data_IF_296843251784
#
_entry.id   IF_296843251784
#
_cell.length_a   1.000
_cell.length_b   1.000
_cell.length_c   1.000
_cell.angle_alpha   90.00
_cell.angle_beta   90.00
_cell.angle_gamma   90.00
#
_symmetry.space_group_name_H-M   'P 1'
#
loop_
_entity.id
_entity.type
_entity.pdbx_description
1 polymer ?
#
# COMPACT_ATOMS: atom_id res chain seq x y z
N UNK A 1 18.35 -5.25 28.46
CA UNK A 1 18.86 -3.04 28.55
C UNK A 1 17.62 -2.26 27.81
N UNK A 2 16.63 -1.97 28.16
CA UNK A 2 15.53 -1.34 27.76
C UNK A 2 16.03 -0.06 27.70
N UNK A 3 16.06 -0.03 26.58
CA UNK A 3 16.14 1.82 25.75
C UNK A 3 14.61 2.70 26.44
N UNK A 4 14.74 3.61 26.71
CA UNK A 4 13.59 4.38 27.64
C UNK A 4 12.68 4.90 25.76
N UNK A 5 11.53 4.66 25.94
CA UNK A 5 10.07 4.96 25.33
C UNK A 5 10.66 6.90 24.67
N UNK A 6 11.29 7.15 25.36
CA UNK A 6 11.62 8.79 25.11
C UNK A 6 13.16 9.27 24.13
N UNK A 7 13.21 8.20 23.46
CA UNK A 7 14.17 8.40 22.30
C UNK A 7 13.47 7.93 20.91
N UNK A 8 12.65 7.20 21.13
CA UNK A 8 11.57 7.55 19.60
C UNK A 8 10.49 8.53 19.73
N UNK A 9 10.44 8.80 20.64
CA UNK A 9 9.40 10.12 20.40
C UNK A 9 9.96 11.11 19.83
N UNK A 10 11.16 11.65 20.33
CA UNK A 10 11.98 12.69 20.04
C UNK A 10 12.28 12.48 18.04
N UNK A 11 12.44 11.37 17.78
CA UNK A 11 12.65 11.12 16.36
C UNK A 11 11.56 11.49 15.41
N UNK A 12 10.51 11.33 15.90
CA UNK A 12 9.11 11.58 15.45
C UNK A 12 8.85 13.57 15.39
N UNK A 13 8.89 13.91 16.26
CA UNK A 13 8.77 15.14 16.27
C UNK A 13 10.02 15.97 15.20
N UNK A 14 10.90 15.94 15.37
CA UNK A 14 11.86 16.42 14.37
C UNK A 14 11.11 15.97 12.35
N UNK A 15 10.65 15.24 12.14
CA UNK A 15 10.29 14.86 11.02
C UNK A 15 8.84 15.89 10.90
N UNK A 16 7.96 16.67 11.32
CA UNK A 16 6.71 16.91 11.26
C UNK A 16 7.21 18.25 10.88
N UNK A 17 8.10 19.26 11.32
CA UNK A 17 8.79 20.38 11.47
C UNK A 17 9.63 21.20 10.31
N UNK A 18 10.19 20.16 9.90
CA UNK A 18 10.89 20.21 8.36
C UNK A 18 10.10 20.67 7.17
N UNK A 19 8.84 20.00 7.20
CA UNK A 19 7.66 20.29 6.05
C UNK A 19 6.88 21.46 5.82
N UNK A 20 6.74 22.08 6.76
CA UNK A 20 6.10 23.38 6.62
C UNK A 20 7.18 24.63 5.61
N UNK A 21 7.90 24.72 6.41
CA UNK A 21 9.28 25.69 5.59
C UNK A 21 9.57 25.50 4.08
N UNK A 22 9.02 24.10 3.62
CA UNK A 22 9.64 23.85 2.07
C UNK A 22 8.79 24.16 0.80
N UNK A 23 7.35 24.32 1.45
CA UNK A 23 5.77 24.22 0.40
C UNK A 23 6.06 26.09 0.03
N UNK A 24 6.78 26.62 0.77
CA UNK A 24 7.00 27.74 0.31
C UNK A 24 7.76 28.54 -0.84
N UNK A 25 8.58 27.46 -0.70
CA UNK A 25 9.55 27.62 -1.77
C UNK A 25 9.71 26.93 -3.32
N UNK A 26 8.62 26.28 -3.52
CA UNK A 26 8.15 25.41 -4.53
C UNK A 26 8.50 24.26 -5.25
N UNK A 27 9.39 23.75 -4.26
CA UNK A 27 10.25 22.33 -3.90
C UNK A 27 9.13 21.46 -3.80
N UNK A 28 8.95 20.68 -4.99
CA UNK A 28 7.87 19.50 -4.77
C UNK A 28 9.10 18.51 -4.05
N UNK A 29 8.97 18.05 -2.85
CA UNK A 29 9.74 17.09 -2.41
C UNK A 29 9.54 15.53 -2.20
N UNK A 30 9.56 14.88 -2.67
CA UNK A 30 9.92 13.41 -2.37
C UNK A 30 9.44 12.64 -1.61
N UNK A 31 8.25 12.04 -0.94
CA UNK A 31 7.81 11.76 0.26
C UNK A 31 8.85 10.14 0.30
N UNK A 32 9.89 10.26 1.84
CA UNK A 32 10.08 8.76 1.57
C UNK A 32 9.17 7.48 1.80
N UNK A 33 9.18 6.75 1.71
CA UNK A 33 8.28 5.36 1.40
C UNK A 33 8.50 4.68 2.48
N UNK A 34 9.58 4.53 3.06
CA UNK A 34 9.73 3.95 4.66
C UNK A 34 9.36 5.09 5.49
N UNK A 35 8.52 5.43 5.71
CA UNK A 35 8.09 5.67 7.04
C UNK A 35 6.96 4.61 7.86
N UNK A 36 7.21 4.70 8.91
CA UNK A 36 6.14 3.91 10.03
C UNK A 36 5.02 3.72 10.00
N UNK A 37 3.75 3.50 9.43
CA UNK A 37 2.71 3.44 9.50
C UNK A 37 2.40 4.70 10.02
N UNK A 38 1.98 5.92 9.09
CA UNK A 38 1.15 6.91 9.81
C UNK A 38 0.08 6.80 10.65
N UNK A 39 -0.07 6.46 11.71
CA UNK A 39 -1.02 5.58 12.29
C UNK A 39 -2.09 6.21 12.48
N UNK A 40 -2.24 8.05 12.32
CA UNK A 40 -2.87 8.63 12.26
C UNK A 40 -3.39 9.50 11.05
N UNK A 41 -2.62 9.34 9.33
CA UNK A 41 -3.01 10.19 8.69
C UNK A 41 -3.88 9.18 7.48
N UNK A 42 -4.63 10.15 6.79
CA UNK A 42 -5.89 9.52 6.41
C UNK A 42 -5.28 8.64 5.50
N UNK A 43 -6.12 7.46 5.37
CA UNK A 43 -5.46 6.51 4.80
C UNK A 43 -6.01 6.43 3.04
N UNK A 44 -6.97 7.39 2.45
CA UNK A 44 -6.71 7.21 1.27
C UNK A 44 -6.10 8.69 0.48
N UNK A 45 -5.18 8.94 1.13
CA UNK A 45 -4.17 10.27 0.90
C UNK A 45 -2.93 9.70 0.94
N UNK A 46 -2.87 7.94 1.30
CA UNK A 46 -1.36 7.22 1.41
C UNK A 46 -1.01 7.00 -0.01
N UNK A 47 0.55 6.84 0.27
CA UNK A 47 1.28 6.47 -0.94
C UNK A 47 1.41 4.96 -0.73
N UNK A 48 0.92 4.07 -1.33
CA UNK A 48 1.23 2.59 -0.88
C UNK A 48 2.43 1.93 -2.16
N UNK A 49 3.50 1.00 -1.37
CA UNK A 49 4.68 0.23 -2.02
C UNK A 49 4.46 -0.90 -2.14
N UNK A 50 5.19 -1.83 -2.57
CA UNK A 50 5.22 -3.05 -2.71
C UNK A 50 6.50 -3.45 -1.58
N UNK A 51 6.99 -2.41 -1.13
CA UNK A 51 8.43 -2.17 -0.14
C UNK A 51 9.32 -3.47 -0.87
N UNK A 52 9.20 -4.45 -0.70
CA UNK A 52 10.09 -5.37 -1.62
C UNK A 52 10.75 -4.96 -3.18
N UNK A 53 11.76 -5.78 -3.75
CA UNK A 53 11.36 -5.42 -5.07
C UNK A 53 10.73 -6.91 -5.67
N UNK A 54 10.33 -6.68 -6.59
CA UNK A 54 9.62 -7.56 -8.09
C UNK A 54 10.45 -7.86 -9.28
N UNK A 55 10.60 -8.68 -10.05
CA UNK A 55 11.09 -8.64 -11.46
C UNK A 55 9.82 -8.04 -11.76
N UNK A 56 10.00 -7.39 -13.14
CA UNK A 56 9.34 -6.60 -14.15
C UNK A 56 9.59 -6.95 -15.40
N UNK A 57 9.20 -7.77 -16.23
CA UNK A 57 10.11 -8.21 -17.29
C UNK A 57 11.59 -8.53 -17.28
N UNK A 58 12.01 -7.83 -17.99
CA UNK A 58 13.66 -8.09 -17.88
C UNK A 58 14.54 -7.32 -17.16
N UNK A 59 13.60 -6.68 -16.16
CA UNK A 59 14.22 -5.13 -14.89
C UNK A 59 13.57 -5.90 -13.73
N UNK A 60 14.25 -4.77 -12.65
CA UNK A 60 13.83 -5.50 -11.30
C UNK A 60 13.03 -3.94 -11.09
N UNK A 61 11.80 -3.93 -9.90
CA UNK A 61 11.40 -2.88 -10.05
C UNK A 61 10.80 -2.49 -8.68
N UNK A 62 10.63 -1.66 -8.28
CA UNK A 62 9.67 -1.78 -6.69
C UNK A 62 8.02 -1.13 -7.06
N UNK A 63 7.26 -1.59 -7.35
CA UNK A 63 5.68 -0.68 -7.40
C UNK A 63 4.97 0.46 -6.27
N UNK A 64 4.64 1.32 -6.76
CA UNK A 64 3.58 1.78 -6.04
C UNK A 64 2.79 2.87 -6.42
N UNK A 65 1.72 2.84 -5.69
CA UNK A 65 0.04 3.21 -5.70
C UNK A 65 0.03 4.62 -5.15
N UNK A 66 -0.33 5.86 -5.96
CA UNK A 66 0.21 7.42 -5.33
C UNK A 66 -1.45 8.15 -5.57
N UNK A 67 -1.61 8.83 -4.45
CA UNK A 67 -3.14 9.73 -4.95
C UNK A 67 -2.84 10.38 -6.23
N UNK A 68 -3.93 10.54 -6.77
CA UNK A 68 -3.93 11.37 -8.17
C UNK A 68 -5.32 12.06 -8.50
N UNK A 69 -6.30 11.62 -8.27
CA UNK A 69 -7.63 12.59 -8.42
C UNK A 69 -7.75 13.64 -7.44
N UNK A 70 -8.11 15.02 -7.53
CA UNK A 70 -7.57 15.89 -6.04
C UNK A 70 -8.47 15.66 -5.11
N UNK A 71 -9.71 15.18 -4.88
CA UNK A 71 -10.15 15.10 -3.70
C UNK A 71 -9.28 13.70 -2.88
N UNK A 72 -8.77 13.23 -3.78
CA UNK A 72 -7.76 12.26 -2.40
C UNK A 72 -6.01 12.39 -2.37
N UNK A 73 -6.00 13.27 -3.53
CA UNK A 73 -4.86 14.35 -3.10
C UNK A 73 -4.60 15.44 -1.89
N UNK A 74 -6.65 15.56 -1.34
CA UNK A 74 -6.30 17.02 -0.48
C UNK A 74 -6.49 16.47 0.77
N UNK A 75 -6.00 15.08 1.11
CA UNK A 75 -5.84 13.90 2.14
C UNK A 75 -4.80 13.76 2.74
N UNK A 76 -4.03 13.95 1.69
CA UNK A 76 -2.49 13.34 1.82
C UNK A 76 -2.03 14.38 2.82
N UNK A 77 -1.23 13.42 3.85
CA UNK A 77 -0.88 13.78 5.00
C UNK A 77 -1.89 14.34 6.01
N UNK A 78 -3.02 14.37 5.83
CA UNK A 78 -4.15 14.79 7.01
C UNK A 78 -4.25 13.81 7.77
N UNK A 79 -4.47 14.57 9.23
CA UNK A 79 -4.32 13.67 10.49
C UNK A 79 -5.67 13.43 10.72
N UNK A 80 -6.50 12.22 10.88
CA UNK A 80 -7.47 12.04 11.56
C UNK A 80 -7.49 11.03 12.75
N UNK A 81 -8.54 10.99 13.91
CA UNK A 81 -8.55 11.11 15.32
C UNK A 81 -9.28 9.69 15.19
N UNK A 82 -8.82 8.14 15.12
CA UNK A 82 -9.95 7.28 15.17
C UNK A 82 -9.82 6.50 16.34
N UNK A 83 -11.21 6.35 17.11
CA UNK A 83 -10.99 5.89 18.60
C UNK A 83 -11.75 4.80 18.48
N UNK A 84 -12.65 4.57 17.54
CA UNK A 84 -13.28 2.84 17.73
C UNK A 84 -12.56 1.73 16.42
N UNK A 85 -13.22 0.60 16.80
CA UNK A 85 -12.30 -0.45 15.90
C UNK A 85 -12.91 -0.08 14.72
N UNK A 86 -13.84 0.35 14.18
CA UNK A 86 -14.69 0.15 12.73
C UNK A 86 -13.94 1.82 12.38
N UNK A 87 -13.54 3.26 12.62
CA UNK A 87 -13.29 4.27 11.91
C UNK A 87 -12.81 3.97 11.21
N UNK A 88 -11.70 3.47 10.46
CA UNK A 88 -10.67 3.26 9.88
C UNK A 88 -11.59 2.74 8.33
N UNK A 89 -12.40 2.09 8.46
CA UNK A 89 -13.14 1.13 7.96
C UNK A 89 -14.84 2.12 7.34
N UNK A 90 -14.92 2.68 8.64
CA UNK A 90 -16.51 3.83 8.61
C UNK A 90 -15.73 4.97 7.38
N UNK A 91 -14.73 5.45 7.73
CA UNK A 91 -14.02 6.71 7.08
C UNK A 91 -13.52 6.46 5.49
N UNK A 92 -13.42 5.01 5.06
CA UNK A 92 -13.22 4.88 3.66
C UNK A 92 -14.76 4.60 2.88
N UNK A 93 -15.86 3.94 3.95
CA UNK A 93 -17.11 3.96 3.32
C UNK A 93 -17.70 4.78 2.82
N UNK A 94 -17.70 5.59 3.85
CA UNK A 94 -18.62 7.11 3.67
C UNK A 94 -17.79 7.96 2.69
N UNK A 95 -16.42 8.15 2.43
CA UNK A 95 -16.04 8.48 1.87
C UNK A 95 -16.31 7.43 -0.26
N UNK A 96 -16.71 6.51 0.08
CA UNK A 96 -16.60 5.86 -1.22
C UNK A 96 -17.96 5.62 -1.22
N UNK A 97 -18.90 5.88 -1.05
CA UNK A 97 -20.93 6.19 -0.54
C UNK A 97 -21.17 7.72 -1.63
N UNK A 98 -20.27 8.52 -1.50
CA UNK A 98 -20.26 9.97 -2.11
C UNK A 98 -19.18 9.98 -3.28
N UNK A 99 -18.29 9.80 -3.06
CA UNK A 99 -16.86 10.55 -4.21
C UNK A 99 -16.15 8.80 -5.18
N UNK A 100 -15.71 9.01 -6.18
CA UNK A 100 -14.64 8.03 -6.50
C UNK A 100 -13.44 9.16 -6.23
N UNK A 101 -12.80 7.97 -6.54
CA UNK A 101 -10.84 8.48 -6.18
C UNK A 101 -10.04 7.44 -7.76
N UNK A 102 -9.31 8.42 -8.28
CA UNK A 102 -8.28 7.62 -9.07
C UNK A 102 -7.02 7.74 -8.14
N UNK A 103 -5.89 6.66 -8.49
CA UNK A 103 -4.54 6.43 -8.32
C UNK A 103 -3.79 6.28 -9.60
N UNK A 104 -2.62 6.63 -9.06
CA UNK A 104 -1.39 6.33 -10.00
C UNK A 104 -0.81 5.53 -9.81
N UNK A 105 -0.51 3.98 -10.54
CA UNK A 105 0.30 3.24 -10.55
C UNK A 105 1.41 3.55 -11.36
N UNK A 106 2.49 3.45 -10.52
CA UNK A 106 4.06 3.67 -11.00
C UNK A 106 5.04 2.13 -10.69
N UNK A 107 6.56 2.60 -11.24
CA UNK A 107 7.15 1.92 -11.27
C UNK A 107 8.65 2.18 -11.04
N UNK A 108 9.06 1.98 -10.00
CA UNK A 108 10.48 2.40 -9.60
C UNK A 108 11.60 1.40 -9.92
N UNK A 109 12.51 1.92 -11.32
CA UNK A 109 13.42 0.78 -11.63
C UNK A 109 14.46 0.44 -10.39
N UNK A 110 15.19 -0.70 -10.89
CA UNK A 110 16.42 -0.64 -10.11
C UNK A 110 17.57 -0.21 -10.94
N UNK A 111 18.76 0.69 -10.92
CA UNK A 111 19.13 0.70 -11.52
C UNK A 111 20.50 1.05 -11.12
N UNK A 112 21.17 0.90 -9.77
CA UNK A 112 22.15 0.55 -9.00
C UNK A 112 21.99 -0.93 -7.89
N UNK A 113 22.29 -1.98 -7.94
CA UNK A 113 21.86 -3.17 -6.70
C UNK A 113 22.91 -2.52 -5.71
N UNK A 114 23.74 -1.65 -5.38
CA UNK A 114 24.34 -1.36 -3.97
C UNK A 114 23.09 -0.37 -3.37
N UNK A 115 22.75 0.79 -4.21
CA UNK A 115 22.32 1.76 -3.33
C UNK A 115 20.43 0.92 -3.30
N UNK A 116 20.34 0.04 -4.44
CA UNK A 116 18.99 -0.37 -4.89
C UNK A 116 18.89 -1.79 -4.41
N UNK A 117 19.08 -2.21 -3.35
CA UNK A 117 19.55 -3.62 -2.69
C UNK A 117 18.04 -4.27 -2.68
N UNK A 118 17.84 -5.54 -3.91
CA UNK A 118 16.75 -6.81 -3.89
C UNK A 118 16.59 -7.51 -2.75
N UNK A 119 17.95 -7.64 -1.97
CA UNK A 119 17.69 -8.53 -0.45
C UNK A 119 17.04 -7.59 0.68
N UNK A 120 17.64 -6.63 0.85
CA UNK A 120 17.08 -5.86 1.90
C UNK A 120 15.59 -4.74 1.72
N UNK A 121 14.33 -4.63 1.97
CA UNK A 121 13.19 -4.11 1.79
C UNK A 121 13.11 -3.17 2.35
N UNK A 122 13.90 -2.48 3.29
CA UNK A 122 13.68 -1.31 4.50
C UNK A 122 14.79 0.03 3.44
N UNK A 123 15.38 -0.55 2.62
CA UNK A 123 16.36 0.34 1.90
C UNK A 123 15.03 1.16 1.39
N UNK A 124 14.93 2.81 1.45
CA UNK A 124 13.92 3.21 0.44
C UNK A 124 15.16 3.47 -0.81
N UNK A 125 14.78 3.52 -2.17
CA UNK A 125 16.10 3.29 -3.20
C UNK A 125 15.17 4.76 -3.74
N UNK A 126 16.50 5.66 -4.05
CA UNK A 126 16.82 6.77 -4.16
C UNK A 126 16.43 7.41 -5.58
N UNK A 127 15.33 7.96 -5.44
CA UNK A 127 13.89 8.80 -6.85
C UNK A 127 15.10 9.61 -7.52
N UNK A 128 16.39 10.56 -6.86
CA UNK A 128 16.75 11.06 -8.11
C UNK A 128 17.67 10.52 -8.59
N UNK A 129 17.93 8.85 -8.22
CA UNK A 129 18.36 7.54 -9.41
C UNK A 129 17.97 7.10 -9.85
N UNK A 130 16.84 6.38 -9.34
CA UNK A 130 15.55 6.18 -10.30
C UNK A 130 14.26 6.94 -9.70
N UNK A 131 13.73 7.37 -10.60
CA UNK A 131 12.43 8.56 -10.63
C UNK A 131 11.21 7.63 -10.65
N UNK A 132 9.66 7.46 -10.16
CA UNK A 132 8.65 6.69 -10.24
C UNK A 132 8.39 7.22 -11.79
N UNK A 133 8.02 5.89 -12.44
CA UNK A 133 7.36 6.19 -13.90
C UNK A 133 5.84 5.74 -14.12
N UNK A 134 5.31 6.59 -14.52
CA UNK A 134 3.66 6.31 -14.16
C UNK A 134 3.51 4.77 -15.12
N UNK A 135 2.50 4.14 -14.93
CA UNK A 135 2.07 2.85 -15.90
C UNK A 135 1.24 2.96 -16.29
N UNK A 136 0.23 3.66 -15.64
CA UNK A 136 -1.28 3.60 -15.67
C UNK A 136 -2.45 4.33 -14.62
N UNK A 137 -3.50 4.28 -14.55
CA UNK A 137 -4.51 4.37 -13.51
C UNK A 137 -5.38 3.66 -13.03
N UNK A 138 -5.45 3.44 -11.50
CA UNK A 138 -6.69 3.22 -10.85
C UNK A 138 -7.72 3.40 -10.92
N UNK A 139 -8.54 3.48 -11.01
CA UNK A 139 -10.14 4.29 -10.81
C UNK A 139 -11.23 3.38 -10.13
N UNK A 140 -11.54 4.15 -9.01
CA UNK A 140 -12.06 3.67 -8.02
C UNK A 140 -13.83 4.40 -7.86
N UNK A 141 -14.80 3.83 -8.86
CA UNK A 141 -16.32 4.59 -8.53
C UNK A 141 -16.60 4.84 -7.30
N UNK A 142 -17.31 5.79 -7.46
CA UNK A 142 -18.14 5.85 -5.74
C UNK A 142 -19.09 4.35 -5.98
N UNK A 143 -19.04 4.05 -5.01
CA UNK A 143 -20.06 2.47 -4.38
C UNK A 143 -20.74 2.61 -3.22
N UNK A 144 -21.31 1.19 -2.90
CA UNK A 144 -21.61 0.75 -1.16
C UNK A 144 -20.24 0.36 -0.97
N UNK A 145 -19.41 0.11 -0.73
CA UNK A 145 -18.34 -0.44 -0.21
C UNK A 145 -18.55 -1.13 0.90
N UNK A 146 -19.58 -1.73 1.46
CA UNK A 146 -19.52 -2.40 2.35
C UNK A 146 -21.21 -2.52 2.96
N UNK A 147 -21.16 -3.23 2.32
CA UNK A 147 -22.90 -4.11 1.61
C UNK A 147 -22.74 -5.36 2.68
N UNK A 148 -23.89 -6.10 3.33
CA UNK A 148 -23.69 -7.20 3.84
C UNK A 148 -23.39 -8.32 3.07
N UNK A 149 -23.68 -8.60 1.94
CA UNK A 149 -22.94 -9.50 0.64
C UNK A 149 -21.95 -9.00 0.60
N UNK A 150 -21.37 -8.35 0.09
CA UNK A 150 -19.73 -7.39 -0.21
C UNK A 150 -18.48 -7.92 0.94
N UNK A 151 -19.35 -8.05 1.98
CA UNK A 151 -18.37 -7.85 3.56
C UNK A 151 -17.92 -9.68 3.77
N UNK A 152 -18.92 -10.65 3.19
CA UNK A 152 -19.35 -11.87 3.28
C UNK A 152 -18.44 -12.02 2.34
N UNK A 153 -18.13 -11.81 1.48
CA UNK A 153 -17.72 -12.15 0.02
C UNK A 153 -16.25 -12.13 -0.10
N UNK A 154 -15.71 -10.48 0.64
CA UNK A 154 -14.38 -10.60 1.24
C UNK A 154 -13.83 -10.88 2.74
N UNK A 155 -14.18 -11.19 3.33
CA UNK A 155 -14.06 -12.53 4.16
C UNK A 155 -13.95 -13.88 4.44
N UNK A 156 -15.01 -14.63 3.86
CA UNK A 156 -14.80 -15.60 3.05
C UNK A 156 -14.38 -16.30 1.64
N UNK A 157 -14.78 -15.42 0.92
CA UNK A 157 -14.40 -15.78 -0.66
C UNK A 157 -12.78 -15.20 -1.06
N UNK A 158 -12.29 -14.02 -0.78
CA UNK A 158 -11.18 -13.59 -1.15
C UNK A 158 -10.06 -14.04 -0.99
N UNK A 159 -9.30 -13.89 -1.58
CA UNK A 159 -7.79 -13.99 -0.75
C UNK A 159 -6.77 -13.33 -1.84
N UNK A 160 -5.48 -13.09 -1.20
CA UNK A 160 -4.81 -12.01 -1.76
C UNK A 160 -2.97 -12.83 -1.51
N UNK A 161 -3.21 -13.31 -2.42
CA UNK A 161 -1.32 -13.56 -2.18
C UNK A 161 -0.23 -13.43 -3.31
N UNK A 162 0.96 -12.91 -3.49
CA UNK A 162 1.63 -11.97 -3.82
C UNK A 162 2.40 -12.84 -4.93
N UNK A 163 2.40 -14.07 -4.80
CA UNK A 163 2.63 -15.40 -5.64
C UNK A 163 1.74 -15.82 -6.82
N UNK A 164 0.39 -15.24 -6.29
CA UNK A 164 -0.30 -15.28 -7.44
C UNK A 164 -0.36 -13.74 -8.21
N UNK A 165 0.77 -13.83 -9.28
CA UNK A 165 1.47 -13.37 -10.45
C UNK A 165 2.07 -13.64 -11.66
N UNK A 166 2.10 -13.23 -12.27
CA UNK A 166 2.53 -13.26 -13.79
C UNK A 166 4.14 -13.43 -13.81
N UNK A 167 5.10 -14.84 -14.41
CA UNK A 167 6.18 -14.99 -13.74
C UNK A 167 7.18 -13.43 -14.32
N UNK A 168 6.71 -13.10 -15.11
CA UNK A 168 7.23 -11.66 -15.62
C UNK A 168 7.10 -10.62 -14.34
N UNK A 169 6.58 -11.05 -13.28
CA UNK A 169 5.87 -9.97 -12.09
C UNK A 169 6.33 -10.69 -10.69
N UNK A 170 7.30 -11.89 -10.66
CA UNK A 170 7.38 -12.64 -9.21
C UNK A 170 7.62 -11.64 -8.43
N UNK A 171 7.69 -11.69 -6.75
CA UNK A 171 8.20 -10.59 -6.16
C UNK A 171 9.60 -11.63 -5.48
N UNK A 172 10.77 -10.45 -4.85
CA UNK A 172 12.04 -10.66 -5.65
C UNK A 172 12.58 -10.87 -3.73
N UNK A 173 13.52 -10.65 -3.40
CA UNK A 173 14.19 -10.82 -2.06
C UNK A 173 13.70 -11.78 -0.84
N UNK A 174 14.55 -11.83 0.24
CA UNK A 174 14.35 -12.88 1.34
C UNK A 174 13.07 -12.22 2.35
N UNK A 175 12.43 -11.33 2.06
CA UNK A 175 11.55 -10.49 3.02
C UNK A 175 10.07 -11.49 1.94
N UNK A 176 10.02 -11.67 0.83
CA UNK A 176 8.98 -11.75 -0.27
C UNK A 176 8.78 -13.27 -0.35
N UNK A 177 10.56 -14.29 -0.24
CA UNK A 177 10.90 -15.08 -0.11
C UNK A 177 10.30 -16.26 1.36
N UNK A 178 10.14 -15.53 2.62
CA UNK A 178 9.98 -15.66 3.47
C UNK A 178 8.07 -15.67 3.84
N UNK A 179 7.71 -15.23 2.93
CA UNK A 179 6.07 -14.56 2.80
C UNK A 179 5.48 -16.24 1.59
N UNK A 180 6.33 -16.59 0.59
CA UNK A 180 5.48 -17.94 0.31
C UNK A 180 5.18 -18.71 0.99
N UNK A 181 5.88 -19.47 2.25
CA UNK A 181 5.59 -20.25 3.42
C UNK A 181 3.98 -20.20 3.70
N UNK A 182 4.65 -18.49 4.52
CA UNK A 182 3.47 -17.65 5.38
C UNK A 182 1.85 -17.60 4.86
N UNK A 183 1.57 -17.24 3.25
CA UNK A 183 0.68 -17.39 2.68
C UNK A 183 -0.05 -18.64 2.38
N UNK A 184 0.94 -19.81 2.44
CA UNK A 184 0.02 -21.06 1.49
C UNK A 184 -0.43 -21.37 3.32
N UNK A 185 0.77 -21.37 4.30
CA UNK A 185 -0.01 -21.68 5.28
C UNK A 185 -1.08 -20.80 5.96
N UNK A 186 -1.38 -19.96 5.79
CA UNK A 186 -2.70 -18.88 6.31
C UNK A 186 -3.85 -18.94 5.53
N UNK A 187 -3.45 -19.13 4.36
CA UNK A 187 -5.00 -19.58 3.47
C UNK A 187 -4.95 -20.68 3.53
N UNK A 188 -4.20 -22.19 3.39
CA UNK A 188 -4.90 -23.08 3.47
C UNK A 188 -5.35 -23.34 5.29
N UNK A 189 -5.38 -22.65 6.28
CA UNK A 189 -6.03 -22.59 7.60
C UNK A 189 -7.52 -21.97 7.44
N UNK A 190 -7.54 -20.47 6.91
CA UNK A 190 -8.41 -19.93 6.68
C UNK A 190 -9.82 -20.77 6.04
N UNK A 191 -9.30 -21.37 4.60
CA UNK A 191 -10.08 -22.35 3.45
C UNK A 191 -10.78 -23.73 5.02
N UNK A 192 -9.88 -24.53 5.54
CA UNK A 192 -10.13 -25.84 6.29
C UNK A 192 -11.20 -25.01 7.37
N UNK A 193 -11.33 -24.02 8.36
CA UNK A 193 -12.05 -23.49 9.74
C UNK A 193 -13.01 -23.19 8.71
N UNK A 194 -12.99 -22.60 7.68
CA UNK A 194 -14.29 -21.48 6.88
C UNK A 194 -15.62 -22.05 6.03
N UNK A 195 -14.61 -23.87 5.83
CA UNK A 195 -15.17 -24.94 4.99
C UNK A 195 -15.64 -24.33 3.11
N UNK A 196 -14.67 -23.75 2.83
CA UNK A 196 -15.28 -22.98 1.88
C UNK A 196 -14.21 -22.74 0.77
N UNK A 197 -15.12 -23.31 -0.43
CA UNK A 197 -13.73 -23.25 -1.54
C UNK A 197 -12.44 -22.50 -2.07
N UNK A 198 -11.67 -22.77 -2.12
CA UNK A 198 -11.06 -21.12 -2.73
C UNK A 198 -11.33 -21.19 -4.43
N UNK A 199 -12.07 -20.03 -4.53
CA UNK A 199 -12.55 -19.37 -5.18
C UNK A 199 -11.61 -18.45 -5.92
N UNK A 200 -11.28 -17.88 -7.20
CA UNK A 200 -10.67 -16.81 -7.92
C UNK A 200 -11.69 -16.17 -8.62
N UNK A 201 -12.04 -15.23 -8.42
CA UNK A 201 -13.22 -14.11 -9.49
C UNK A 201 -12.35 -13.66 -10.60
N UNK A 202 -13.24 -14.04 -11.69
CA UNK A 202 -12.54 -14.36 -12.90
C UNK A 202 -12.86 -12.98 -13.99
N UNK A 203 -14.28 -12.36 -13.60
CA UNK A 203 -14.96 -11.38 -13.93
C UNK A 203 -15.52 -10.20 -12.95
N UNK A 204 -15.85 -9.29 -13.29
CA UNK A 204 -16.23 -8.40 -12.36
C UNK A 204 -17.82 -8.79 -11.74
N UNK A 205 -18.55 -9.63 -12.63
CA UNK A 205 -20.11 -9.94 -12.53
C UNK A 205 -20.02 -10.77 -11.72
N UNK A 206 -18.92 -11.30 -11.03
CA UNK A 206 -18.52 -12.76 -9.80
C UNK A 206 -18.84 -11.73 -8.45
N UNK A 207 -18.55 -10.94 -8.87
CA UNK A 207 -18.28 -9.30 -7.48
C UNK A 207 -19.97 -9.44 -7.16
N UNK A 208 -20.38 -9.60 -5.21
CA UNK A 208 -21.55 -8.63 -5.04
C UNK A 208 -21.86 -7.51 -5.22
N UNK A 209 -23.25 -7.30 -5.72
CA UNK A 209 -23.36 -5.35 -5.98
C UNK A 209 -23.39 -4.83 -4.62
#
# INVERSE_FOLDING_TARGET
IHAPEVVTTLLTEAGTLVNQALDAVGIKKEIPLVVPPHPHNHLLGETFTTLGAIRFGDYVSKISVAPLSANVQALAGEQVKITDQAGWRDLVVDFFRAQGAEYELRAQLCTDLQAMPVEDAAVDWPQNQSPYQPLGKIVIPAQDAFSPARRAFADDVLSFNPFHCLPEHLPLGSINRARIKAYETSTAYRHRMNAQPRLEPRDINELPH
#
